data_IF_821428753824
#
_entry.id   IF_821428753824
#
_cell.length_a   1.000
_cell.length_b   1.000
_cell.length_c   1.000
_cell.angle_alpha   90.00
_cell.angle_beta   90.00
_cell.angle_gamma   90.00
#
_symmetry.space_group_name_H-M   'P 1'
#
loop_
_entity.id
_entity.type
_entity.pdbx_description
1 polymer ?
#
# COMPACT_ATOMS: atom_id res chain seq x y z
N UNK A 1 -17.66 43.99 -27.86
CA UNK A 1 -16.29 43.70 -27.11
C UNK A 1 -16.53 42.23 -27.42
N UNK A 2 -15.09 41.77 -27.86
CA UNK A 2 -15.10 40.44 -27.98
C UNK A 2 -14.38 39.58 -27.19
N UNK A 3 -15.46 38.59 -26.18
CA UNK A 3 -14.84 37.47 -25.61
C UNK A 3 -13.86 37.20 -25.75
N UNK A 4 -12.74 37.53 -25.21
CA UNK A 4 -11.11 36.44 -25.61
C UNK A 4 -11.14 35.35 -24.55
N UNK A 5 -12.13 34.21 -25.27
CA UNK A 5 -12.30 32.90 -24.31
C UNK A 5 -10.64 32.39 -24.03
N UNK A 6 -10.10 32.54 -22.44
CA UNK A 6 -8.85 31.88 -22.29
C UNK A 6 -8.54 30.70 -23.08
N UNK A 7 -7.42 30.57 -23.41
CA UNK A 7 -6.61 29.20 -23.83
C UNK A 7 -6.81 27.97 -23.41
N UNK A 8 -7.35 26.72 -24.06
CA UNK A 8 -7.38 26.13 -23.34
C UNK A 8 -6.48 24.75 -22.47
N UNK A 9 -6.65 25.12 -21.14
CA UNK A 9 -5.61 24.47 -20.53
C UNK A 9 -5.24 25.35 -18.93
N UNK A 10 -6.10 26.90 -19.29
CA UNK A 10 -6.20 27.98 -18.16
C UNK A 10 -6.85 27.46 -16.95
N UNK A 11 -6.94 26.47 -16.15
CA UNK A 11 -6.97 25.54 -14.74
C UNK A 11 -6.54 26.50 -13.98
N UNK A 12 -7.61 26.80 -12.53
CA UNK A 12 -7.49 27.80 -11.88
C UNK A 12 -5.84 27.62 -11.34
N UNK A 13 -5.67 28.72 -11.16
CA UNK A 13 -3.95 29.65 -10.60
C UNK A 13 -3.49 28.70 -9.14
N UNK A 14 -4.25 28.63 -8.44
CA UNK A 14 -4.05 27.30 -7.34
C UNK A 14 -4.41 26.17 -7.24
N UNK A 15 -4.72 25.37 -8.41
CA UNK A 15 -4.15 24.15 -8.51
C UNK A 15 -2.81 23.99 -9.01
N UNK A 16 -1.90 23.24 -8.13
CA UNK A 16 -0.44 22.93 -8.27
C UNK A 16 -0.57 21.98 -9.17
N UNK A 17 0.53 22.72 -9.97
CA UNK A 17 0.89 21.88 -11.53
C UNK A 17 1.44 20.20 -11.49
N UNK A 18 1.38 20.01 -9.89
CA UNK A 18 1.84 18.68 -9.12
C UNK A 18 0.26 18.07 -8.81
N UNK A 19 -0.74 18.96 -8.89
CA UNK A 19 -1.75 18.04 -8.08
C UNK A 19 -2.34 16.90 -9.42
N UNK A 20 -2.05 17.55 -10.37
CA UNK A 20 -2.09 16.27 -11.77
C UNK A 20 -1.14 15.66 -11.93
N UNK A 21 -0.48 15.35 -11.14
CA UNK A 21 0.93 14.33 -10.73
C UNK A 21 0.77 13.67 -9.32
N UNK A 22 -0.32 13.84 -8.71
CA UNK A 22 -1.19 12.71 -8.27
C UNK A 22 -1.51 11.70 -9.06
N UNK A 23 -0.94 11.14 -10.35
CA UNK A 23 -2.00 10.13 -10.77
C UNK A 23 -2.63 9.24 -9.48
N UNK A 24 -3.91 9.72 -9.42
CA UNK A 24 -4.91 8.42 -9.23
C UNK A 24 -4.25 6.87 -9.87
N UNK A 25 -3.09 6.27 -9.34
CA UNK A 25 -2.42 5.17 -10.17
C UNK A 25 -3.40 4.97 -10.81
N UNK A 26 -2.98 4.75 -12.08
CA UNK A 26 -3.98 4.22 -13.15
C UNK A 26 -3.73 2.72 -13.11
N UNK A 27 -4.82 1.93 -12.14
CA UNK A 27 -4.89 0.57 -11.70
C UNK A 27 -4.79 -0.13 -12.87
N UNK A 28 -3.49 -0.28 -13.72
CA UNK A 28 -4.25 -1.51 -15.09
C UNK A 28 -4.50 -2.40 -14.52
N UNK A 29 -6.01 -2.46 -14.44
CA UNK A 29 -6.91 -3.80 -14.47
C UNK A 29 -6.39 -4.44 -15.19
N UNK A 30 -5.64 -5.37 -15.83
CA UNK A 30 -5.08 -6.46 -16.82
C UNK A 30 -6.15 -7.00 -16.92
N UNK A 31 -7.33 -7.52 -17.71
CA UNK A 31 -7.98 -8.31 -17.97
C UNK A 31 -7.89 -9.44 -17.89
N UNK A 32 -6.36 -10.47 -18.08
CA UNK A 32 -6.28 -11.45 -17.72
C UNK A 32 -5.50 -12.06 -16.70
N UNK A 33 -5.89 -10.84 -15.61
CA UNK A 33 -5.31 -11.56 -14.10
C UNK A 33 -5.99 -12.25 -13.33
N UNK A 34 -4.95 -13.23 -13.00
CA UNK A 34 -5.46 -14.35 -11.93
C UNK A 34 -6.31 -13.65 -10.61
N UNK A 35 -7.08 -14.26 -10.52
CA UNK A 35 -8.05 -14.79 -8.93
C UNK A 35 -7.10 -13.82 -7.85
N UNK A 36 -6.32 -14.98 -7.90
CA UNK A 36 -4.96 -14.85 -6.87
C UNK A 36 -3.87 -13.18 -6.74
N UNK A 37 -4.00 -12.91 -8.39
CA UNK A 37 -3.31 -11.52 -8.20
C UNK A 37 -4.16 -10.46 -8.28
N UNK A 38 -5.26 -10.36 -8.21
CA UNK A 38 -6.41 -9.44 -7.73
C UNK A 38 -6.38 -9.46 -6.64
N UNK A 39 -6.55 -10.22 -5.67
CA UNK A 39 -6.44 -10.43 -4.18
C UNK A 39 -5.51 -10.15 -3.23
N UNK A 40 -4.19 -10.56 -4.43
CA UNK A 40 -2.89 -9.35 -3.77
C UNK A 40 -3.08 -7.81 -3.72
N UNK A 41 -3.38 -7.00 -5.07
CA UNK A 41 -3.49 -5.95 -5.10
C UNK A 41 -4.90 -5.43 -4.70
N UNK A 42 -5.95 -6.13 -4.19
CA UNK A 42 -6.90 -5.24 -3.10
C UNK A 42 -6.39 -5.66 -1.86
N UNK A 43 -6.39 -6.81 -1.40
CA UNK A 43 -6.68 -6.93 0.19
C UNK A 43 -4.97 -6.99 0.51
N UNK A 44 -3.89 -7.07 0.09
CA UNK A 44 -2.69 -7.16 0.50
C UNK A 44 -2.01 -5.68 0.19
N UNK A 45 -2.31 -5.58 -0.57
CA UNK A 45 -1.35 -4.52 -1.23
C UNK A 45 -1.93 -2.71 -1.73
N UNK A 46 -3.41 -2.99 -1.38
CA UNK A 46 -3.97 -1.23 -1.20
C UNK A 46 -3.32 -0.47 -0.01
N UNK A 47 -3.66 0.68 -0.62
CA UNK A 47 -2.95 1.49 0.69
C UNK A 47 -3.87 1.75 1.32
N UNK A 48 -5.08 1.39 1.71
CA UNK A 48 -6.13 1.80 3.08
C UNK A 48 -5.44 0.86 4.07
N UNK A 49 -5.25 -0.56 3.49
CA UNK A 49 -4.96 -1.76 4.01
C UNK A 49 -3.86 -2.18 4.52
N UNK A 50 -2.75 -1.73 3.72
CA UNK A 50 -1.37 -1.73 3.99
C UNK A 50 -1.03 -1.52 5.35
N UNK A 51 -1.29 -0.33 6.10
CA UNK A 51 -1.10 -0.04 7.45
C UNK A 51 -0.96 -1.28 8.58
N UNK A 52 -2.52 -1.76 8.35
CA UNK A 52 -3.17 -2.88 9.20
C UNK A 52 -2.46 -4.12 8.84
N UNK A 53 -2.43 -4.64 7.40
CA UNK A 53 -1.61 -5.68 7.02
C UNK A 53 -0.24 -5.59 7.46
N UNK A 54 0.39 -4.74 7.33
CA UNK A 54 1.46 -4.79 8.37
C UNK A 54 1.51 -5.37 9.52
N UNK A 55 1.27 -4.78 10.16
CA UNK A 55 0.76 -5.10 11.59
C UNK A 55 0.43 -6.21 11.72
N UNK A 56 -0.52 -6.94 11.37
CA UNK A 56 -0.85 -8.64 11.06
C UNK A 56 0.13 -9.30 10.86
N UNK A 57 1.08 -8.90 9.66
CA UNK A 57 2.45 -9.47 9.54
C UNK A 57 3.27 -9.58 10.92
N UNK A 58 4.06 -8.57 11.25
CA UNK A 58 4.56 -8.01 12.12
C UNK A 58 4.13 -8.64 13.35
N UNK A 59 3.15 -8.72 14.12
CA UNK A 59 2.54 -9.61 15.09
C UNK A 59 2.86 -10.99 14.60
N UNK A 60 2.06 -11.83 13.46
CA UNK A 60 2.07 -13.08 13.70
C UNK A 60 3.65 -13.42 13.32
N UNK A 61 4.38 -12.62 12.68
CA UNK A 61 6.33 -12.69 12.35
C UNK A 61 6.96 -13.11 13.85
N UNK A 62 6.40 -11.63 14.45
CA UNK A 62 7.04 -11.94 16.27
C UNK A 62 6.57 -13.26 16.88
N UNK A 63 5.36 -13.74 16.87
CA UNK A 63 5.14 -14.97 17.09
C UNK A 63 5.72 -16.04 17.01
N UNK A 64 5.92 -16.12 15.87
CA UNK A 64 6.95 -17.59 15.21
C UNK A 64 8.15 -17.12 15.75
N UNK A 65 8.63 -16.01 15.06
CA UNK A 65 10.27 -16.16 15.78
C UNK A 65 10.12 -16.40 16.97
N UNK A 66 9.59 -15.77 17.99
CA UNK A 66 9.17 -16.46 19.40
C UNK A 66 9.27 -17.70 19.79
N UNK A 67 8.60 -18.57 18.83
CA UNK A 67 8.68 -20.17 19.07
C UNK A 67 9.64 -20.86 18.77
N UNK A 68 10.21 -19.62 17.83
CA UNK A 68 11.88 -20.63 17.04
C UNK A 68 12.66 -20.11 18.49
N UNK A 69 12.80 -19.04 18.91
CA UNK A 69 13.55 -18.57 19.66
C UNK A 69 13.76 -19.74 20.95
N UNK A 70 12.35 -19.63 21.77
CA UNK A 70 12.50 -20.49 22.92
C UNK A 70 12.49 -22.29 22.48
N UNK A 71 12.19 -22.17 21.06
CA UNK A 71 12.64 -23.84 20.81
C UNK A 71 13.92 -24.24 20.63
N UNK A 72 14.69 -22.83 20.55
CA UNK A 72 16.49 -23.32 20.55
C UNK A 72 17.52 -22.94 21.31
N UNK A 73 16.72 -21.98 22.23
CA UNK A 73 17.68 -21.74 23.26
C UNK A 73 16.70 -21.78 24.45
N UNK A 74 15.15 -22.47 24.48
CA UNK A 74 14.67 -22.48 26.11
C UNK A 74 15.33 -23.04 27.22
N UNK A 75 16.41 -24.06 26.92
CA UNK A 75 17.25 -24.72 27.79
C UNK A 75 18.14 -23.54 28.54
N UNK A 76 18.75 -22.37 27.74
CA UNK A 76 19.19 -21.51 28.41
C UNK A 76 18.69 -20.43 29.19
N UNK A 77 17.31 -20.35 29.12
CA UNK A 77 16.27 -19.82 29.72
C UNK A 77 15.61 -20.65 31.27
N UNK A 78 16.27 -21.64 31.55
CA UNK A 78 15.97 -22.08 32.41
C UNK A 78 16.95 -22.26 33.31
N UNK A 79 17.30 -21.94 34.75
CA UNK A 79 18.35 -21.55 35.88
C UNK A 79 17.89 -22.85 36.30
N UNK A 80 19.34 -23.49 36.43
CA UNK A 80 19.14 -25.01 36.86
C UNK A 80 18.40 -25.28 38.38
#
# INVERSE_FOLDING_TARGET
MARRSAPPGSGPAYVPKNAALHPSRRQITDPDESTFSRFLREEIYAPEKLPGNISVFTGVGAFLAGIVVVRTWGDLLIPA
#
